data_IF_472961696619
#
_entry.id   IF_472961696619
#
_cell.length_a   1.000
_cell.length_b   1.000
_cell.length_c   1.000
_cell.angle_alpha   90.00
_cell.angle_beta   90.00
_cell.angle_gamma   90.00
#
_symmetry.space_group_name_H-M   'P 1'
#
loop_
_entity.id
_entity.type
_entity.pdbx_description
1 polymer ?
#
# COMPACT_ATOMS: atom_id res chain seq x y z
N UNK A 1 -47.60 -25.46 -23.74
CA UNK A 1 -48.28 -26.69 -22.54
C UNK A 1 -47.41 -26.81 -21.32
N UNK A 2 -47.14 -25.67 -20.59
CA UNK A 2 -47.99 -25.63 -19.61
C UNK A 2 -47.03 -26.48 -18.02
N UNK A 3 -46.99 -25.33 -16.72
CA UNK A 3 -47.34 -24.42 -16.03
C UNK A 3 -47.01 -24.28 -14.83
N UNK A 4 -46.57 -23.38 -14.39
CA UNK A 4 -46.59 -22.94 -13.27
C UNK A 4 -47.73 -23.09 -12.58
N UNK A 5 -48.33 -22.74 -11.43
CA UNK A 5 -48.54 -21.85 -10.55
C UNK A 5 -48.00 -21.76 -8.85
N UNK A 6 -47.88 -20.27 -8.61
CA UNK A 6 -47.93 -20.08 -7.13
C UNK A 6 -48.16 -20.68 -5.71
N UNK A 7 -47.45 -20.52 -5.27
CA UNK A 7 -47.24 -19.11 -3.87
C UNK A 7 -48.43 -19.16 -2.47
N UNK A 8 -47.85 -19.05 -1.63
CA UNK A 8 -48.06 -17.92 -0.47
C UNK A 8 -47.27 -18.04 0.80
N UNK A 9 -47.70 -17.05 1.32
CA UNK A 9 -46.67 -16.52 2.45
C UNK A 9 -47.37 -17.29 4.26
N UNK A 10 -46.73 -16.62 4.96
CA UNK A 10 -47.33 -16.41 6.31
C UNK A 10 -46.15 -15.98 7.36
N UNK A 11 -46.41 -14.67 7.98
CA UNK A 11 -45.92 -14.09 9.15
C UNK A 11 -45.98 -15.03 10.26
N UNK A 12 -45.16 -14.62 11.22
CA UNK A 12 -45.02 -15.14 12.55
C UNK A 12 -43.89 -14.45 13.56
N UNK A 13 -43.99 -13.57 14.27
CA UNK A 13 -43.74 -11.72 15.09
C UNK A 13 -42.56 -12.94 16.21
N UNK A 14 -41.47 -11.87 16.45
CA UNK A 14 -40.95 -11.81 17.70
C UNK A 14 -41.03 -12.02 19.10
N UNK A 15 -40.03 -12.25 19.53
CA UNK A 15 -39.94 -12.14 21.29
C UNK A 15 -38.06 -11.13 21.49
N UNK A 16 -38.46 -10.69 21.77
CA UNK A 16 -37.10 -9.14 22.66
C UNK A 16 -37.00 -10.04 23.67
N UNK A 17 -36.03 -9.66 24.33
CA UNK A 17 -35.01 -9.76 25.70
C UNK A 17 -34.30 -10.72 25.83
N UNK A 18 -32.80 -10.48 26.45
CA UNK A 18 -32.28 -9.46 27.52
C UNK A 18 -31.39 -9.17 27.37
N UNK A 19 -31.44 -7.78 28.14
CA UNK A 19 -30.93 -6.47 28.73
C UNK A 19 -29.75 -7.76 29.75
N UNK A 20 -28.67 -7.85 30.37
CA UNK A 20 -28.02 -7.53 31.36
C UNK A 20 -26.89 -6.68 31.59
N UNK A 21 -27.32 -5.66 32.54
CA UNK A 21 -26.77 -4.99 32.86
C UNK A 21 -25.79 -5.29 34.38
N UNK A 22 -24.07 -5.04 34.18
CA UNK A 22 -23.52 -5.33 35.22
C UNK A 22 -22.05 -5.34 34.98
N UNK A 23 -21.49 -5.35 36.09
CA UNK A 23 -20.97 -3.96 37.10
C UNK A 23 -20.11 -3.06 37.09
N UNK A 24 -19.82 -1.66 37.71
CA UNK A 24 -18.40 -1.67 37.94
C UNK A 24 -17.62 -2.39 38.75
N UNK A 25 -16.45 -2.58 38.54
CA UNK A 25 -15.30 -2.69 39.83
C UNK A 25 -14.28 -2.33 39.29
N UNK A 26 -13.83 -0.69 40.33
CA UNK A 26 -12.60 -0.07 40.59
C UNK A 26 -11.68 -1.40 41.23
N UNK A 27 -9.92 -0.66 41.20
CA UNK A 27 -9.31 -0.95 41.62
C UNK A 27 -7.92 -2.44 41.12
N UNK A 28 -7.18 -1.99 40.86
CA UNK A 28 -6.34 -2.14 41.75
C UNK A 28 -4.50 -1.01 41.00
N UNK A 29 -3.88 0.11 41.20
CA UNK A 29 -2.40 -0.45 40.93
C UNK A 29 -1.50 -1.55 40.88
N UNK A 30 -0.75 -1.51 40.14
CA UNK A 30 0.76 -2.25 39.93
C UNK A 30 1.82 -1.49 39.15
N UNK A 31 2.46 -0.30 40.05
CA UNK A 31 3.43 0.07 39.59
C UNK A 31 4.61 -1.09 39.05
N UNK A 32 5.20 -0.81 38.03
CA UNK A 32 6.67 -1.54 37.81
C UNK A 32 7.46 -0.70 36.41
N UNK A 33 8.00 -0.09 37.10
CA UNK A 33 9.47 0.90 36.61
C UNK A 33 9.52 0.78 35.17
N UNK A 34 9.73 2.20 34.69
CA UNK A 34 10.49 2.66 33.78
C UNK A 34 12.06 1.88 33.19
N UNK A 35 11.83 1.11 31.78
CA UNK A 35 12.73 1.03 31.16
C UNK A 35 13.13 1.38 30.10
N UNK A 36 13.48 2.60 29.80
CA UNK A 36 14.01 3.34 28.13
C UNK A 36 14.48 2.37 27.57
N UNK A 37 14.04 1.93 25.99
CA UNK A 37 15.01 1.28 25.53
C UNK A 37 14.37 1.98 23.93
N UNK A 38 15.53 2.10 23.34
CA UNK A 38 15.57 3.40 21.96
C UNK A 38 15.43 2.33 21.19
N UNK A 39 14.78 2.18 19.90
CA UNK A 39 14.81 1.73 18.53
C UNK A 39 15.93 1.81 17.45
N UNK A 40 16.25 0.73 17.33
CA UNK A 40 17.38 0.57 16.56
C UNK A 40 16.97 0.79 14.80
N UNK A 41 17.63 1.62 14.46
CA UNK A 41 17.70 1.60 12.74
C UNK A 41 18.25 1.04 12.16
N UNK A 42 18.05 -0.08 11.22
CA UNK A 42 19.01 -0.69 10.15
C UNK A 42 19.32 0.09 8.83
N UNK A 43 20.40 0.80 9.11
CA UNK A 43 21.08 1.26 7.42
C UNK A 43 21.66 0.12 6.87
N UNK A 44 21.00 0.30 5.50
CA UNK A 44 21.29 0.10 3.78
C UNK A 44 22.92 0.98 3.87
N UNK A 45 23.81 0.35 3.22
CA UNK A 45 25.34 0.75 2.86
C UNK A 45 24.89 1.05 1.30
N UNK A 46 25.02 2.41 1.03
CA UNK A 46 25.55 2.83 -0.48
C UNK A 46 27.08 3.32 -0.56
N UNK A 47 27.54 2.59 -1.55
CA UNK A 47 29.03 2.65 -1.59
C UNK A 47 29.61 4.32 -2.37
N UNK A 48 30.71 4.62 -1.48
CA UNK A 48 30.60 6.19 -2.11
C UNK A 48 32.14 5.84 -2.72
N UNK A 49 32.47 6.41 -3.86
CA UNK A 49 33.84 6.71 -4.32
C UNK A 49 34.73 7.92 -3.79
N UNK A 50 35.96 7.86 -3.33
CA UNK A 50 36.90 8.85 -2.80
C UNK A 50 37.27 9.79 -3.96
N UNK A 51 37.47 10.83 -3.40
CA UNK A 51 38.00 11.95 -4.41
C UNK A 51 38.47 13.57 -3.69
N UNK A 52 39.74 13.78 -2.61
CA UNK A 52 40.28 14.88 -2.83
C UNK A 52 39.92 16.11 -1.88
N UNK A 53 39.95 16.42 -0.16
CA UNK A 53 40.37 17.68 -0.37
C UNK A 53 40.43 18.72 -1.13
N UNK A 54 40.26 20.07 -0.41
CA UNK A 54 40.49 21.27 -0.81
C UNK A 54 39.99 22.14 0.30
N UNK A 55 40.45 23.15 1.08
CA UNK A 55 40.53 24.09 2.27
C UNK A 55 39.84 25.23 1.60
N UNK A 56 39.21 25.53 3.11
CA UNK A 56 39.63 27.22 2.92
C UNK A 56 38.70 27.06 4.33
N UNK A 57 39.26 28.07 5.37
CA UNK A 57 38.89 28.56 6.47
C UNK A 57 37.22 29.91 6.68
N UNK A 58 37.09 29.53 6.91
CA UNK A 58 36.43 30.48 8.16
C UNK A 58 34.82 30.83 9.10
N UNK A 59 34.96 31.08 10.35
CA UNK A 59 34.20 32.01 10.99
C UNK A 59 32.67 31.16 10.99
N UNK A 60 32.91 29.85 12.25
CA UNK A 60 31.89 29.78 13.17
C UNK A 60 31.28 31.11 14.15
N UNK A 61 29.98 31.35 13.70
CA UNK A 61 29.24 32.12 14.10
C UNK A 61 28.53 30.92 14.71
N UNK A 62 28.19 30.36 16.13
CA UNK A 62 27.01 29.73 16.66
C UNK A 62 25.74 30.45 16.91
N UNK A 63 24.81 30.08 16.03
CA UNK A 63 23.61 30.09 16.08
C UNK A 63 22.85 29.52 16.54
N UNK A 64 22.51 29.25 18.22
CA UNK A 64 21.73 28.30 18.74
C UNK A 64 20.23 28.50 18.22
N UNK A 65 20.23 27.26 17.46
CA UNK A 65 18.70 27.37 16.86
C UNK A 65 18.10 25.92 17.51
N UNK A 66 17.35 26.21 18.43
CA UNK A 66 16.53 25.24 19.61
C UNK A 66 15.12 24.98 18.52
N UNK A 67 15.37 23.68 17.81
CA UNK A 67 13.89 23.23 17.07
C UNK A 67 12.70 24.29 17.61
N UNK A 68 12.23 24.62 16.99
CA UNK A 68 11.02 25.25 16.43
C UNK A 68 10.75 24.03 15.53
N UNK A 69 9.88 23.50 16.09
CA UNK A 69 8.45 22.77 14.90
C UNK A 69 7.90 23.28 14.74
N UNK A 70 8.04 23.40 12.89
CA UNK A 70 6.49 24.28 12.77
C UNK A 70 5.38 23.49 13.02
N UNK A 71 4.43 24.53 13.09
CA UNK A 71 3.03 23.58 13.43
C UNK A 71 2.53 22.36 12.71
N UNK A 72 2.98 22.47 11.13
CA UNK A 72 3.08 21.44 10.21
C UNK A 72 3.26 20.44 10.54
N UNK A 73 4.29 20.20 11.16
CA UNK A 73 5.21 18.83 11.35
C UNK A 73 4.79 18.81 12.53
N UNK A 74 4.08 19.21 13.62
CA UNK A 74 3.87 17.96 14.61
C UNK A 74 2.54 17.88 14.38
N UNK A 75 1.45 18.31 14.14
CA UNK A 75 0.35 18.20 13.18
C UNK A 75 0.41 16.42 12.55
N UNK A 76 1.82 16.65 11.55
CA UNK A 76 1.61 15.31 10.64
C UNK A 76 2.22 14.35 11.79
N UNK A 77 2.92 14.44 12.88
CA UNK A 77 3.61 13.49 13.85
C UNK A 77 2.22 12.69 14.69
N UNK A 78 1.48 13.82 15.31
CA UNK A 78 0.46 13.41 15.57
C UNK A 78 -0.47 12.61 15.14
N UNK A 79 -1.05 12.85 13.73
CA UNK A 79 -1.69 11.77 12.56
C UNK A 79 -0.81 10.50 12.46
N UNK A 80 0.38 10.62 12.53
CA UNK A 80 0.63 9.02 12.53
C UNK A 80 0.85 8.39 13.34
N UNK A 81 0.75 9.26 14.77
CA UNK A 81 0.79 8.62 16.28
C UNK A 81 -0.39 7.88 16.39
N UNK A 82 -1.62 8.92 15.74
CA UNK A 82 -2.69 8.28 15.95
C UNK A 82 -2.75 6.91 15.45
N UNK A 83 -2.08 6.88 14.05
CA UNK A 83 -3.07 5.57 13.30
C UNK A 83 -1.52 4.54 13.25
N UNK A 84 -0.71 4.36 14.00
CA UNK A 84 0.10 3.28 14.47
C UNK A 84 -0.42 2.26 14.80
N UNK A 85 -0.33 0.82 14.35
CA UNK A 85 -0.99 -0.17 15.43
C UNK A 85 0.40 -0.62 15.87
N UNK A 86 0.31 -1.28 17.09
CA UNK A 86 0.90 -1.86 18.06
C UNK A 86 1.05 -3.16 17.37
N UNK A 87 2.22 -4.12 17.07
CA UNK A 87 2.01 -5.59 16.36
C UNK A 87 3.41 -6.04 17.07
N UNK A 88 3.02 -7.46 17.48
CA UNK A 88 3.85 -8.51 17.93
C UNK A 88 5.12 -8.70 17.25
N UNK A 89 6.07 -9.24 17.65
CA UNK A 89 7.54 -9.15 16.99
C UNK A 89 7.25 -9.72 15.35
N UNK A 90 6.31 -10.86 16.08
CA UNK A 90 6.42 -11.82 14.48
C UNK A 90 4.68 -11.50 13.86
N UNK A 91 4.51 -10.97 13.99
CA UNK A 91 2.59 -10.25 13.73
C UNK A 91 3.06 -9.88 12.03
N UNK A 92 2.34 -9.91 11.46
CA UNK A 92 2.45 -9.78 9.88
C UNK A 92 1.30 -8.02 9.90
N UNK A 93 1.45 -7.17 9.60
CA UNK A 93 1.22 -5.91 9.66
C UNK A 93 0.26 -5.89 8.40
N UNK A 94 -0.76 -5.96 8.65
CA UNK A 94 -1.70 -6.46 7.14
C UNK A 94 -2.53 -4.78 6.88
N UNK A 95 -2.25 -3.67 7.51
CA UNK A 95 -2.38 -2.60 6.74
C UNK A 95 -1.15 -1.81 6.29
N UNK A 96 -0.35 -2.60 6.38
CA UNK A 96 1.24 -2.35 5.32
C UNK A 96 1.44 -3.72 4.30
N UNK A 97 1.16 -5.07 4.34
CA UNK A 97 1.13 -5.58 3.74
C UNK A 97 -0.61 -6.62 3.31
N UNK A 98 -0.41 -7.05 2.20
CA UNK A 98 -1.82 -8.08 1.86
C UNK A 98 -1.75 -9.10 1.47
N UNK A 99 -2.44 -10.17 1.47
CA UNK A 99 -2.50 -11.75 1.58
C UNK A 99 -2.80 -11.61 0.13
N UNK A 100 -1.48 -12.51 -0.87
CA UNK A 100 -2.21 -12.71 -2.56
C UNK A 100 -2.35 -13.68 -2.73
N UNK A 101 -2.74 -14.41 -4.02
CA UNK A 101 -2.76 -15.61 -4.34
C UNK A 101 -2.98 -16.55 -3.48
N UNK A 102 -4.16 -16.55 -2.69
CA UNK A 102 -5.19 -17.40 -1.54
C UNK A 102 -4.07 -17.52 -0.60
N UNK A 103 -4.43 -18.61 0.10
CA UNK A 103 -4.26 -19.82 1.43
C UNK A 103 -4.18 -21.02 1.05
N UNK A 104 -3.22 -21.47 1.46
CA UNK A 104 -2.55 -22.78 1.34
C UNK A 104 -2.83 -23.58 2.78
N UNK A 105 -3.47 -24.58 2.53
CA UNK A 105 -3.65 -25.56 3.54
C UNK A 105 -2.48 -26.86 3.17
N UNK A 106 -1.55 -26.47 4.37
CA UNK A 106 -0.59 -27.76 4.17
C UNK A 106 -0.89 -28.65 6.00
N UNK A 107 -1.50 -29.67 5.38
CA UNK A 107 -1.81 -31.02 6.27
C UNK A 107 -1.16 -31.59 6.22
N UNK A 108 -0.57 -32.46 7.30
CA UNK A 108 -0.20 -33.48 7.52
C UNK A 108 -1.27 -34.88 8.07
N UNK A 109 -1.86 -35.66 7.28
CA UNK A 109 -2.90 -36.79 6.90
C UNK A 109 -2.60 -38.10 7.53
N UNK A 110 -2.98 -38.56 8.46
CA UNK A 110 -3.13 -40.15 8.85
C UNK A 110 -3.80 -41.24 7.78
N UNK A 111 -2.59 -42.12 7.65
CA UNK A 111 -2.51 -43.42 6.81
C UNK A 111 -4.05 -43.87 7.23
N UNK A 112 -5.35 -44.38 6.51
CA UNK A 112 -6.35 -44.93 7.08
C UNK A 112 -5.59 -46.34 7.04
N UNK A 113 -6.46 -47.40 8.05
CA UNK A 113 -5.79 -49.08 8.02
C UNK A 113 -6.13 -49.52 6.86
N UNK A 114 -4.98 -50.03 6.31
CA UNK A 114 -4.42 -50.44 4.87
C UNK A 114 -5.07 -51.90 5.02
N UNK A 115 -5.94 -53.00 4.18
CA UNK A 115 -6.26 -53.83 4.18
C UNK A 115 -4.65 -55.20 4.41
N UNK A 116 -5.32 -55.97 5.28
CA UNK A 116 -4.28 -57.13 5.38
C UNK A 116 -4.77 -58.89 5.02
N UNK A 117 -3.55 -59.23 4.52
CA UNK A 117 -3.81 -60.34 4.46
C UNK A 117 -4.04 -61.12 5.56
N UNK A 118 -4.86 -62.11 6.31
CA UNK A 118 -5.30 -63.20 7.26
C UNK A 118 -5.58 -64.34 6.89
N UNK A 119 -4.45 -65.10 6.45
CA UNK A 119 -4.92 -66.99 5.98
C UNK A 119 -5.43 -66.53 3.93
N UNK A 120 -6.37 -66.79 3.55
CA UNK A 120 -6.91 -66.59 2.33
C UNK A 120 -7.88 -65.76 2.71
N UNK A 121 -8.37 -65.00 3.72
CA UNK A 121 -9.04 -63.46 3.97
C UNK A 121 -8.10 -62.22 3.42
N UNK A 122 -8.70 -60.83 3.09
CA UNK A 122 -8.24 -59.51 3.13
C UNK A 122 -8.99 -59.13 3.90
N UNK A 123 -9.06 -58.43 5.36
CA UNK A 123 -9.54 -57.81 6.35
C UNK A 123 -9.11 -56.42 6.14
N UNK A 124 -9.98 -55.66 5.96
CA UNK A 124 -9.51 -54.00 6.00
C UNK A 124 -10.28 -53.15 7.50
N UNK A 125 -9.93 -53.13 8.32
CA UNK A 125 -10.57 -52.29 9.75
C UNK A 125 -10.99 -50.89 9.07
N UNK A 126 -12.44 -50.72 9.13
CA UNK A 126 -12.66 -49.52 8.63
C UNK A 126 -13.04 -48.47 9.94
N UNK A 127 -13.36 -47.20 10.04
CA UNK A 127 -12.81 -46.05 11.14
C UNK A 127 -14.43 -45.46 10.91
N UNK A 128 -15.09 -45.32 11.81
CA UNK A 128 -16.79 -44.44 11.62
C UNK A 128 -16.03 -43.46 12.34
N UNK A 129 -16.56 -41.74 12.33
CA UNK A 129 -16.68 -41.49 10.83
C UNK A 129 -15.97 -41.37 9.96
N UNK A 130 -16.03 -41.82 8.34
CA UNK A 130 -14.86 -41.66 7.25
C UNK A 130 -14.77 -40.29 7.16
N UNK A 131 -13.89 -39.61 8.16
CA UNK A 131 -13.06 -38.40 8.15
C UNK A 131 -11.98 -38.32 8.09
N UNK A 132 -11.07 -36.93 7.18
CA UNK A 132 -9.65 -36.93 7.39
C UNK A 132 -9.20 -36.60 8.82
N UNK A 133 -8.52 -37.20 9.43
CA UNK A 133 -7.50 -37.10 10.63
C UNK A 133 -6.23 -36.38 10.49
N UNK A 134 -6.06 -35.37 10.72
CA UNK A 134 -4.76 -34.67 10.19
C UNK A 134 -3.72 -34.80 11.50
N UNK A 135 -2.82 -35.18 11.42
CA UNK A 135 -2.14 -35.25 12.48
C UNK A 135 -1.13 -33.79 13.22
N UNK A 136 -0.91 -33.77 14.09
CA UNK A 136 -0.24 -32.48 14.36
C UNK A 136 0.91 -32.81 14.48
N UNK A 137 2.25 -32.14 13.65
CA UNK A 137 3.14 -32.03 13.36
C UNK A 137 4.10 -30.74 13.84
N UNK A 138 5.24 -31.23 14.47
CA UNK A 138 5.70 -29.86 14.69
C UNK A 138 7.55 -30.40 14.39
N UNK A 139 8.24 -29.66 13.97
CA UNK A 139 9.98 -29.88 13.75
C UNK A 139 10.45 -29.45 15.36
N UNK A 140 11.44 -30.52 16.26
CA UNK A 140 12.67 -30.81 16.89
C UNK A 140 13.69 -29.80 16.59
N UNK A 141 13.68 -28.71 15.81
CA UNK A 141 14.31 -27.43 15.51
C UNK A 141 14.63 -26.50 16.58
N UNK A 142 16.40 -26.37 16.57
CA UNK A 142 16.71 -25.82 17.65
C UNK A 142 17.58 -24.63 16.72
N UNK A 143 17.10 -23.08 17.08
CA UNK A 143 17.40 -22.19 16.35
C UNK A 143 19.19 -22.01 16.59
N UNK A 144 20.16 -21.62 15.84
CA UNK A 144 21.59 -21.78 16.23
C UNK A 144 21.88 -20.64 17.03
N UNK A 145 22.57 -20.58 17.95
CA UNK A 145 22.69 -19.77 18.99
C UNK A 145 23.36 -18.30 18.02
N UNK A 146 22.59 -17.13 17.58
CA UNK A 146 23.50 -16.20 16.96
C UNK A 146 23.55 -15.40 17.93
N UNK A 147 24.61 -14.85 18.62
CA UNK A 147 24.92 -13.81 19.87
C UNK A 147 24.33 -12.76 19.77
N UNK A 148 22.87 -12.20 19.46
CA UNK A 148 22.36 -10.49 19.52
C UNK A 148 22.44 -10.53 20.84
N UNK A 149 23.64 -10.61 21.25
CA UNK A 149 23.98 -9.91 23.20
C UNK A 149 25.08 -9.54 23.78
N UNK A 150 26.22 -10.33 22.74
CA UNK A 150 27.59 -9.85 23.34
C UNK A 150 27.57 -8.22 22.96
N UNK A 151 27.24 -7.45 23.86
CA UNK A 151 27.98 -6.05 24.07
C UNK A 151 29.21 -6.04 23.85
N UNK A 152 30.04 -5.13 23.35
CA UNK A 152 30.86 -4.21 23.42
C UNK A 152 32.03 -4.77 24.37
N UNK A 153 33.33 -4.65 24.21
CA UNK A 153 34.23 -5.31 25.03
C UNK A 153 34.51 -7.02 25.66
N UNK A 154 34.91 -7.31 25.02
CA UNK A 154 36.45 -8.39 24.87
C UNK A 154 36.17 -9.19 23.48
N UNK A 155 37.30 -9.13 23.19
CA UNK A 155 38.02 -10.35 22.04
C UNK A 155 37.52 -10.29 20.58
N UNK A 156 37.81 -9.78 19.30
CA UNK A 156 37.74 -10.33 18.01
C UNK A 156 38.59 -11.89 18.28
N UNK A 157 38.25 -12.90 18.64
CA UNK A 157 38.63 -14.41 18.41
C UNK A 157 38.52 -14.41 16.65
N UNK A 158 39.15 -13.97 16.09
CA UNK A 158 39.19 -14.88 14.62
C UNK A 158 38.79 -16.24 14.72
N UNK A 159 37.39 -16.68 14.75
CA UNK A 159 36.90 -18.13 14.75
C UNK A 159 37.80 -18.93 13.19
N UNK A 160 38.52 -19.86 13.57
CA UNK A 160 39.36 -20.76 13.20
C UNK A 160 38.28 -21.11 11.45
N UNK A 161 38.67 -21.35 10.60
CA UNK A 161 37.89 -21.98 9.51
C UNK A 161 37.22 -23.30 9.59
N UNK A 162 37.77 -24.28 10.39
CA UNK A 162 37.26 -25.95 11.06
C UNK A 162 36.53 -25.40 11.42
N UNK A 163 36.05 -24.17 13.04
CA UNK A 163 35.00 -23.99 13.58
C UNK A 163 33.95 -23.22 12.88
N UNK A 164 34.09 -22.56 12.05
CA UNK A 164 32.66 -22.02 10.73
C UNK A 164 32.49 -23.28 10.27
N UNK A 165 33.64 -24.03 9.55
CA UNK A 165 32.37 -25.42 8.88
C UNK A 165 31.90 -26.07 9.70
N UNK A 166 32.01 -26.91 10.75
CA UNK A 166 31.24 -27.38 12.15
C UNK A 166 30.51 -26.57 12.11
N UNK A 167 29.69 -25.05 12.73
CA UNK A 167 28.69 -24.58 12.81
C UNK A 167 27.98 -24.51 11.97
N UNK A 168 28.43 -24.12 10.50
CA UNK A 168 28.18 -24.57 9.03
C UNK A 168 26.95 -25.77 9.11
N UNK A 169 27.91 -26.78 9.12
CA UNK A 169 27.61 -28.55 8.97
C UNK A 169 26.01 -28.59 10.37
N UNK A 170 26.44 -28.17 11.56
CA UNK A 170 25.18 -28.10 12.27
C UNK A 170 24.06 -27.52 12.43
N UNK A 171 24.52 -26.33 11.50
CA UNK A 171 23.05 -25.42 11.22
C UNK A 171 22.24 -26.19 10.07
N UNK A 172 23.15 -26.86 9.19
CA UNK A 172 22.25 -27.37 8.12
C UNK A 172 22.03 -28.43 8.38
N UNK A 173 22.48 -29.74 9.37
CA UNK A 173 21.49 -31.07 9.84
C UNK A 173 20.09 -30.73 10.76
N UNK A 174 20.63 -29.00 11.25
CA UNK A 174 19.18 -28.88 12.35
C UNK A 174 18.12 -28.41 10.86
N UNK A 175 18.76 -27.58 10.14
CA UNK A 175 17.91 -27.59 9.03
C UNK A 175 17.03 -28.54 7.62
N UNK A 176 17.92 -29.53 8.07
CA UNK A 176 17.38 -30.43 7.69
C UNK A 176 16.00 -31.67 8.26
N UNK A 177 16.01 -30.96 9.82
CA UNK A 177 14.67 -31.32 10.70
C UNK A 177 13.59 -30.79 9.81
N UNK A 178 14.10 -29.48 9.24
CA UNK A 178 12.41 -28.80 8.44
C UNK A 178 12.08 -29.45 7.64
N UNK A 179 10.46 -29.71 7.17
CA UNK A 179 10.21 -29.94 5.74
C UNK A 179 10.43 -28.81 4.91
N UNK A 180 11.32 -28.54 3.74
CA UNK A 180 11.61 -27.97 2.60
C UNK A 180 10.23 -28.12 1.34
N UNK A 181 9.75 -26.63 1.45
CA UNK A 181 8.79 -27.01 0.44
C UNK A 181 8.94 -26.04 -0.24
N UNK A 182 8.60 -26.32 -2.19
CA UNK A 182 8.99 -25.43 -3.17
C UNK A 182 7.40 -25.25 -3.75
N UNK A 183 7.47 -23.85 -4.00
CA UNK A 183 5.99 -22.96 -3.93
C UNK A 183 6.46 -22.47 -5.60
N UNK A 184 5.84 -23.03 -6.27
CA UNK A 184 5.52 -21.59 -7.42
C UNK A 184 4.07 -20.54 -7.47
N UNK A 185 5.28 -19.39 -7.49
CA UNK A 185 4.02 -18.10 -7.06
C UNK A 185 2.72 -18.25 -8.07
N UNK A 186 1.79 -18.07 -7.52
CA UNK A 186 0.16 -17.91 -8.52
C UNK A 186 0.52 -16.82 -9.87
N UNK A 187 0.15 -17.08 -10.89
CA UNK A 187 0.26 -16.37 -12.17
C UNK A 187 -1.28 -15.56 -11.91
N UNK A 188 -2.01 -15.32 -11.01
CA UNK A 188 -3.42 -14.35 -10.58
C UNK A 188 -2.75 -13.27 -10.00
N UNK A 189 -1.61 -13.21 -9.29
CA UNK A 189 -1.23 -11.59 -8.95
C UNK A 189 0.41 -11.32 -9.34
N UNK A 190 -0.03 -10.25 -9.27
CA UNK A 190 1.99 -9.55 -9.78
C UNK A 190 2.80 -8.98 -8.78
N UNK A 191 3.59 -9.65 -8.60
CA UNK A 191 4.67 -9.38 -7.18
C UNK A 191 5.73 -8.70 -7.70
N UNK A 192 5.76 -7.47 -6.93
CA UNK A 192 6.90 -6.50 -7.52
C UNK A 192 7.99 -6.66 -6.95
N UNK A 193 8.05 -7.12 -5.23
CA UNK A 193 8.73 -7.69 -4.18
C UNK A 193 8.85 -8.54 -3.51
N UNK A 194 9.79 -9.75 -3.42
CA UNK A 194 9.92 -11.11 -2.78
C UNK A 194 8.55 -11.38 -2.03
N UNK A 195 7.70 -12.08 -2.20
CA UNK A 195 6.60 -12.39 -1.32
C UNK A 195 7.06 -13.01 0.00
N UNK A 196 6.68 -12.61 1.67
CA UNK A 196 6.93 -12.85 2.42
C UNK A 196 5.63 -14.00 2.78
N UNK A 197 6.33 -15.75 3.33
CA UNK A 197 5.68 -16.62 3.41
C UNK A 197 5.01 -16.66 4.86
N UNK A 198 3.59 -16.60 5.39
CA UNK A 198 2.69 -16.31 6.39
C UNK A 198 2.37 -17.38 7.26
N UNK A 199 2.00 -18.10 8.02
CA UNK A 199 1.42 -18.67 8.92
C UNK A 199 -0.19 -18.27 9.60
N UNK A 200 -0.99 -18.51 9.36
CA UNK A 200 -2.24 -18.43 10.16
C UNK A 200 -2.05 -18.89 11.52
N UNK A 201 -1.81 -18.08 12.88
CA UNK A 201 -1.92 -18.19 13.90
C UNK A 201 -3.10 -18.56 14.79
N UNK A 202 -4.16 -19.51 14.80
CA UNK A 202 -5.51 -19.49 15.03
C UNK A 202 -5.38 -19.14 16.82
N UNK A 203 -5.01 -19.24 17.65
CA UNK A 203 -4.57 -19.10 18.78
C UNK A 203 -4.57 -17.45 19.06
N UNK A 204 -3.44 -17.06 18.37
CA UNK A 204 -3.43 -15.47 18.60
C UNK A 204 -4.13 -14.59 17.59
N UNK A 205 -4.76 -15.11 16.49
CA UNK A 205 -5.75 -14.80 15.43
C UNK A 205 -4.79 -13.52 14.37
N UNK A 206 -3.62 -14.10 14.31
CA UNK A 206 -2.76 -13.05 13.05
C UNK A 206 -2.26 -13.79 12.45
N UNK A 207 -1.77 -13.02 11.18
CA UNK A 207 -0.66 -13.94 10.56
C UNK A 207 0.64 -13.76 11.04
N UNK A 208 1.64 -14.45 10.53
CA UNK A 208 2.82 -14.91 11.53
C UNK A 208 3.63 -15.38 10.43
N UNK A 209 5.05 -14.59 10.88
CA UNK A 209 6.25 -14.65 9.89
C UNK A 209 7.17 -15.38 10.87
N UNK A 210 6.81 -15.92 11.71
CA UNK A 210 8.06 -17.14 12.76
C UNK A 210 7.47 -18.50 11.98
N UNK A 211 8.77 -19.83 12.35
CA UNK A 211 8.50 -20.99 12.06
C UNK A 211 9.20 -20.73 10.57
N UNK A 212 9.18 -20.02 9.64
CA UNK A 212 10.20 -20.21 8.40
C UNK A 212 11.95 -20.34 7.78
N UNK A 213 12.50 -20.85 7.56
CA UNK A 213 13.61 -20.87 7.44
C UNK A 213 14.10 -21.16 6.04
N UNK A 214 15.39 -20.61 5.82
CA UNK A 214 16.37 -21.03 4.18
C UNK A 214 15.20 -20.71 2.86
N UNK A 215 14.74 -18.82 3.32
CA UNK A 215 13.49 -18.55 2.44
C UNK A 215 14.49 -18.44 1.32
N UNK A 216 14.40 -18.48 0.18
CA UNK A 216 15.04 -18.20 -1.07
C UNK A 216 13.70 -17.90 -2.39
N UNK A 217 14.16 -16.70 -3.03
CA UNK A 217 13.12 -16.14 -3.97
C UNK A 217 13.87 -16.20 -5.09
N UNK A 218 13.28 -17.19 -6.61
CA UNK A 218 13.89 -17.06 -7.59
C UNK A 218 13.20 -15.94 -8.42
N UNK A 219 13.38 -14.93 -8.68
CA UNK A 219 12.59 -13.81 -9.46
C UNK A 219 11.96 -14.59 -10.93
N UNK A 220 13.09 -14.68 -11.54
CA UNK A 220 13.16 -15.22 -13.04
C UNK A 220 11.96 -16.30 -13.43
N UNK A 221 11.99 -17.51 -12.27
CA UNK A 221 10.68 -18.53 -12.11
C UNK A 221 9.84 -18.23 -11.57
N UNK A 222 9.61 -17.58 -10.86
CA UNK A 222 8.75 -16.83 -9.71
C UNK A 222 8.22 -17.81 -9.28
N UNK A 223 9.98 -18.32 -8.15
CA UNK A 223 9.70 -20.04 -7.79
C UNK A 223 10.13 -19.40 -5.43
N UNK A 224 9.01 -19.88 -4.90
CA UNK A 224 10.00 -19.19 -3.23
C UNK A 224 10.21 -20.56 -2.97
N UNK A 225 11.41 -20.89 -2.25
CA UNK A 225 11.62 -22.21 -1.57
C UNK A 225 11.83 -21.57 -0.37
N UNK A 226 11.43 -22.52 0.97
CA UNK A 226 11.51 -22.74 2.42
C UNK A 226 11.26 -23.60 3.13
N UNK A 227 12.01 -23.79 4.40
CA UNK A 227 12.03 -24.41 4.86
C UNK A 227 10.91 -24.67 6.39
N UNK A 228 9.90 -25.04 6.71
CA UNK A 228 8.87 -24.96 7.72
C UNK A 228 8.72 -25.59 8.64
N UNK A 229 8.64 -25.06 10.34
CA UNK A 229 8.50 -25.81 11.70
C UNK A 229 7.39 -26.34 11.62
N UNK A 230 6.16 -26.33 11.03
CA UNK A 230 5.02 -26.76 11.16
C UNK A 230 3.76 -26.68 10.13
N UNK A 231 3.09 -27.79 10.11
CA UNK A 231 1.96 -27.53 9.20
C UNK A 231 0.98 -26.87 9.30
N UNK A 232 0.15 -26.36 9.03
CA UNK A 232 -0.88 -25.08 8.63
C UNK A 232 -1.22 -24.55 7.52
N UNK A 233 -2.49 -23.42 8.20
CA UNK A 233 -2.65 -22.51 6.89
C UNK A 233 -1.77 -21.29 6.81
N UNK A 234 -1.39 -21.78 5.40
CA UNK A 234 0.06 -21.06 4.54
C UNK A 234 -0.40 -19.46 3.78
N UNK A 235 -0.22 -18.33 3.68
CA UNK A 235 -0.64 -17.92 2.99
C UNK A 235 0.71 -16.93 2.29
N UNK A 236 0.83 -15.82 1.02
CA UNK A 236 1.96 -15.34 0.46
C UNK A 236 1.51 -13.54 0.89
N UNK A 237 2.53 -12.90 1.49
CA UNK A 237 2.23 -12.01 1.85
C UNK A 237 2.71 -10.75 0.71
N UNK A 238 2.44 -9.55 0.06
CA UNK A 238 3.13 -8.77 -0.73
C UNK A 238 2.58 -7.48 0.41
N UNK A 239 4.33 -6.64 0.17
CA UNK A 239 4.21 -5.43 0.58
C UNK A 239 3.25 -4.35 -0.80
N UNK A 240 2.26 -3.87 0.29
CA UNK A 240 1.42 -3.06 -0.72
C UNK A 240 1.61 -1.95 -1.33
N UNK A 241 2.75 -1.04 -0.84
CA UNK A 241 2.97 0.35 -1.28
C UNK A 241 4.06 0.12 -1.85
N UNK A 242 4.73 -0.61 -2.62
CA UNK A 242 5.44 -1.03 -3.95
C UNK A 242 5.50 0.30 -5.06
N UNK A 243 4.18 0.83 -4.98
CA UNK A 243 4.38 1.30 -6.05
C UNK A 243 3.81 3.06 -5.93
N UNK A 244 3.90 3.21 -4.88
CA UNK A 244 4.09 4.62 -3.81
C UNK A 244 5.08 4.81 -3.58
N UNK A 245 5.61 6.55 -3.57
CA UNK A 245 4.44 7.70 -4.32
C UNK A 245 4.87 7.30 -6.05
N UNK A 246 3.58 8.16 -6.59
CA UNK A 246 3.51 7.99 -7.59
C UNK A 246 4.35 8.97 -8.46
N UNK A 247 5.15 8.77 -9.62
CA UNK A 247 6.25 9.23 -9.68
C UNK A 247 5.76 10.72 -10.57
N UNK A 248 4.32 10.68 -11.88
CA UNK A 248 3.65 11.72 -12.00
C UNK A 248 2.31 11.11 -12.09
N UNK A 249 1.27 12.18 -12.48
CA UNK A 249 -0.10 11.62 -12.76
C UNK A 249 -0.21 13.06 -13.94
N UNK A 250 -1.71 12.84 -14.81
CA UNK A 250 -2.10 14.05 -15.83
C UNK A 250 -3.58 13.30 -15.59
N UNK A 251 -4.47 14.74 -15.59
CA UNK A 251 -5.70 14.38 -16.16
C UNK A 251 -6.60 14.87 -17.08
N UNK A 252 -6.91 14.50 -18.17
CA UNK A 252 -7.32 15.03 -19.42
C UNK A 252 -8.84 14.94 -19.83
N UNK A 253 -9.53 16.04 -20.11
CA UNK A 253 -10.49 15.93 -20.70
C UNK A 253 -10.70 15.36 -22.36
N UNK A 254 -11.89 14.39 -22.46
CA UNK A 254 -11.55 13.72 -23.65
C UNK A 254 -13.14 14.08 -24.30
N UNK A 255 -14.02 13.83 -23.66
CA UNK A 255 -15.93 14.74 -24.24
C UNK A 255 -16.29 15.32 -22.81
N UNK A 256 -17.59 16.00 -23.06
CA UNK A 256 -18.18 16.41 -21.98
C UNK A 256 -18.23 16.14 -20.84
N UNK A 257 -18.19 14.47 -20.68
CA UNK A 257 -18.54 13.57 -19.51
C UNK A 257 -17.31 12.64 -19.80
N UNK A 258 -16.21 12.45 -20.21
CA UNK A 258 -15.38 11.71 -20.32
C UNK A 258 -14.13 12.26 -19.68
N UNK A 259 -13.29 12.19 -19.32
CA UNK A 259 -11.53 11.84 -18.89
C UNK A 259 -11.03 10.98 -18.88
N UNK A 260 -9.90 11.23 -19.49
CA UNK A 260 -8.23 10.52 -18.84
C UNK A 260 -7.99 10.90 -17.71
N UNK A 261 -7.44 9.75 -16.97
CA UNK A 261 -6.37 10.11 -15.94
C UNK A 261 -5.35 8.78 -16.37
N UNK A 262 -3.84 9.35 -16.20
CA UNK A 262 -2.55 8.30 -16.32
C UNK A 262 -2.11 8.33 -14.95
N UNK A 263 -1.75 7.32 -14.76
CA UNK A 263 -0.80 7.51 -13.12
C UNK A 263 0.06 6.05 -13.44
N UNK A 264 1.23 7.30 -13.44
CA UNK A 264 2.45 6.72 -13.67
C UNK A 264 3.60 6.67 -11.90
N UNK A 265 3.81 5.23 -11.86
CA UNK A 265 4.17 4.91 -10.69
C UNK A 265 5.71 4.04 -10.96
N UNK A 266 6.43 3.63 -9.72
CA UNK A 266 8.09 3.10 -10.51
C UNK A 266 8.14 1.78 -11.38
N UNK A 267 7.38 1.23 -11.29
CA UNK A 267 7.15 -0.48 -11.84
C UNK A 267 6.00 -0.41 -12.71
N UNK A 268 4.40 0.78 -12.51
CA UNK A 268 3.45 0.59 -13.35
C UNK A 268 2.76 1.58 -13.75
N UNK A 269 2.54 1.79 -15.21
CA UNK A 269 1.64 2.92 -15.85
C UNK A 269 0.19 2.21 -15.95
N UNK A 270 -0.40 2.84 -15.62
CA UNK A 270 -1.93 3.20 -16.04
C UNK A 270 -2.52 3.82 -16.22
N UNK A 271 -3.57 3.83 -17.70
CA UNK A 271 -4.27 4.91 -18.08
C UNK A 271 -5.83 4.56 -18.03
N UNK A 272 -6.61 5.27 -17.16
CA UNK A 272 -7.90 5.17 -17.02
C UNK A 272 -8.98 6.34 -17.63
N UNK A 273 -9.81 5.33 -18.21
CA UNK A 273 -11.14 6.22 -18.76
C UNK A 273 -12.23 6.51 -17.27
N UNK A 274 -12.40 7.67 -17.34
CA UNK A 274 -13.37 7.95 -16.36
C UNK A 274 -14.69 8.18 -17.28
N UNK A 275 -15.56 8.03 -17.07
CA UNK A 275 -17.25 8.13 -17.42
C UNK A 275 -18.15 8.28 -16.28
N UNK A 276 -19.47 8.61 -16.78
CA UNK A 276 -20.71 8.63 -15.76
C UNK A 276 -20.94 7.52 -15.25
N UNK A 277 -20.56 7.74 -13.88
CA UNK A 277 -20.48 6.19 -12.63
C UNK A 277 -19.52 5.61 -13.10
N UNK A 278 -19.17 5.09 -14.05
CA UNK A 278 -17.82 3.82 -14.04
C UNK A 278 -16.78 4.79 -14.21
N UNK A 279 -15.50 3.49 -14.16
CA UNK A 279 -14.23 3.84 -14.48
C UNK A 279 -13.33 3.03 -15.95
N UNK A 280 -12.54 2.94 -16.64
CA UNK A 280 -12.38 1.71 -17.18
C UNK A 280 -10.52 1.80 -17.52
N UNK A 281 -9.98 0.68 -17.01
CA UNK A 281 -8.68 0.90 -17.26
C UNK A 281 -8.66 0.43 -18.82
N UNK A 282 -7.81 1.32 -19.70
CA UNK A 282 -7.25 1.54 -20.98
C UNK A 282 -6.33 1.10 -21.38
N UNK A 283 -4.87 1.40 -20.45
CA UNK A 283 -4.08 0.90 -20.71
C UNK A 283 -2.93 0.59 -19.34
N UNK A 284 -2.28 -0.39 -19.33
CA UNK A 284 -1.67 -1.29 -18.23
C UNK A 284 -0.07 -1.55 -18.58
N UNK A 285 0.91 -0.94 -18.30
CA UNK A 285 2.05 -1.80 -18.41
C UNK A 285 2.96 -1.84 -17.21
N UNK A 286 3.61 -3.02 -17.15
CA UNK A 286 4.69 -3.48 -16.22
C UNK A 286 5.69 -3.87 -16.36
N UNK A 287 6.56 -2.82 -16.92
CA UNK A 287 7.88 -3.28 -17.17
C UNK A 287 7.75 -4.16 -18.11
N UNK A 288 8.49 -6.07 -17.47
CA UNK A 288 8.75 -7.16 -18.11
C UNK A 288 7.44 -7.98 -17.68
N UNK A 289 6.92 -7.42 -16.63
CA UNK A 289 5.55 -8.32 -16.09
C UNK A 289 4.10 -8.23 -16.76
N UNK A 290 3.61 -9.38 -16.73
CA UNK A 290 2.38 -9.51 -17.62
C UNK A 290 1.28 -8.29 -17.26
N UNK A 291 0.33 -7.92 -18.54
CA UNK A 291 -0.83 -7.42 -17.87
C UNK A 291 -1.52 -8.21 -17.07
N UNK A 292 -2.02 -7.37 -15.96
CA UNK A 292 -3.86 -7.47 -15.27
C UNK A 292 -4.29 -8.35 -16.31
N UNK A 293 -4.74 -9.60 -15.68
CA UNK A 293 -5.74 -10.06 -16.17
C UNK A 293 -7.17 -9.69 -16.08
N UNK A 294 -7.89 -9.63 -17.06
CA UNK A 294 -9.24 -9.59 -17.33
C UNK A 294 -9.95 -8.46 -16.93
N UNK A 295 -9.22 -7.32 -16.58
CA UNK A 295 -9.35 -6.02 -16.18
C UNK A 295 -9.27 -5.05 -17.40
N UNK A 296 -8.75 -5.03 -18.22
CA UNK A 296 -8.82 -3.87 -19.34
C UNK A 296 -10.17 -4.12 -20.06
N UNK A 297 -10.50 -2.93 -20.67
CA UNK A 297 -11.59 -2.42 -21.19
C UNK A 297 -12.65 -2.95 -20.33
N UNK A 298 -12.85 -3.12 -19.52
CA UNK A 298 -14.37 -3.52 -18.46
C UNK A 298 -15.06 -2.19 -17.93
N UNK A 299 -15.66 -1.67 -18.24
CA UNK A 299 -16.46 -0.73 -16.96
C UNK A 299 -16.95 -1.03 -15.76
N UNK A 300 -16.38 -0.33 -14.94
CA UNK A 300 -16.66 -0.92 -13.13
C UNK A 300 -16.73 0.35 -12.76
N UNK A 301 -17.84 -0.05 -10.92
CA UNK A 301 -16.97 1.42 -10.69
C UNK A 301 -16.04 1.52 -9.67
N UNK A 302 -15.42 2.51 -9.39
CA UNK A 302 -14.01 3.06 -9.04
C UNK A 302 -13.80 2.11 -7.70
N UNK A 303 -14.83 1.48 -6.93
CA UNK A 303 -14.25 0.65 -5.53
C UNK A 303 -14.04 -0.33 -6.01
N UNK A 304 -14.75 -0.98 -7.11
CA UNK A 304 -14.59 -2.17 -7.61
C UNK A 304 -12.92 -2.68 -8.27
N UNK A 305 -13.02 -1.58 -9.10
CA UNK A 305 -12.01 -1.35 -9.75
C UNK A 305 -10.52 -1.23 -9.14
N UNK A 306 -10.55 -0.55 -8.29
CA UNK A 306 -9.13 -0.87 -6.60
C UNK A 306 -9.48 -2.17 -6.59
N UNK A 307 -10.57 -3.05 -5.86
CA UNK A 307 -10.08 -3.94 -5.54
C UNK A 307 -9.99 -4.89 -6.37
N UNK A 308 -10.25 -5.03 -7.52
CA UNK A 308 -9.82 -5.91 -8.82
C UNK A 308 -8.15 -5.70 -8.85
N UNK A 309 -7.82 -4.96 -9.18
CA UNK A 309 -6.46 -4.35 -8.77
C UNK A 309 -5.40 -4.99 -8.13
N UNK A 310 -5.75 -4.61 -6.49
CA UNK A 310 -5.03 -4.83 -5.06
C UNK A 310 -5.47 -6.22 -5.31
N UNK A 311 -6.40 -7.04 -5.96
CA UNK A 311 -6.55 -8.69 -5.63
C UNK A 311 -5.12 -9.36 -6.69
N UNK A 312 -4.73 -8.47 -7.34
CA UNK A 312 -4.03 -8.88 -8.64
C UNK A 312 -2.58 -8.69 -8.18
N UNK A 313 -1.97 -7.81 -6.92
CA UNK A 313 -1.03 -7.44 -6.34
C UNK A 313 -0.71 -6.05 -7.02
N UNK A 314 -1.73 -5.30 -7.43
CA UNK A 314 -1.17 -4.26 -7.96
C UNK A 314 -2.23 -2.49 -7.19
N UNK A 315 -1.36 -2.21 -6.09
CA UNK A 315 -1.89 -1.07 -5.17
C UNK A 315 -1.23 0.29 -5.56
N UNK A 316 -1.93 1.06 -6.15
CA UNK A 316 -1.73 2.12 -6.78
C UNK A 316 -2.74 3.23 -5.87
N UNK A 317 -3.01 3.20 -5.27
CA UNK A 317 -4.14 4.19 -4.15
C UNK A 317 -4.45 3.83 -2.86
N UNK A 318 -3.64 4.65 -2.33
CA UNK A 318 -3.82 5.17 -0.78
C UNK A 318 -4.67 4.77 -0.02
N UNK A 319 -4.46 4.26 1.25
CA UNK A 319 -5.87 3.93 2.25
C UNK A 319 -5.67 5.28 3.02
N UNK A 320 -6.07 5.52 4.11
CA UNK A 320 -6.21 6.39 5.21
C UNK A 320 -5.07 6.64 6.07
N UNK A 321 -4.10 5.51 6.67
CA UNK A 321 -3.41 5.33 7.03
C UNK A 321 -1.84 4.71 6.40
N UNK A 322 -1.93 4.75 5.26
CA UNK A 322 -0.86 4.47 3.96
C UNK A 322 0.55 5.38 4.49
N UNK A 323 0.43 6.35 4.86
CA UNK A 323 1.44 7.31 5.08
C UNK A 323 1.92 7.59 6.29
N UNK A 324 1.62 6.26 7.04
CA UNK A 324 2.44 5.49 8.63
C UNK A 324 3.15 4.35 8.15
N UNK A 325 3.55 4.10 6.33
CA UNK A 325 4.31 3.16 5.79
C UNK A 325 4.80 3.21 4.68
N UNK A 326 4.60 4.45 4.38
CA UNK A 326 5.77 5.35 3.10
C UNK A 326 6.33 6.49 3.90
N UNK A 327 7.94 6.53 3.66
CA UNK A 327 8.43 7.34 3.57
C UNK A 327 8.63 8.90 2.46
N UNK A 328 9.14 9.73 3.02
CA UNK A 328 9.52 10.78 1.73
C UNK A 328 7.79 10.94 0.65
N UNK A 329 6.77 11.26 1.77
CA UNK A 329 5.52 11.83 1.02
C UNK A 329 5.40 13.16 1.25
N UNK A 330 4.53 14.31 0.14
CA UNK A 330 4.05 15.59 0.54
C UNK A 330 3.12 15.22 1.08
N UNK A 331 2.62 14.96 2.73
CA UNK A 331 1.59 15.30 2.84
C UNK A 331 1.08 16.16 3.04
N UNK A 332 -0.51 16.66 2.35
CA UNK A 332 -1.12 17.85 2.33
C UNK A 332 -2.17 17.88 2.93
N UNK A 333 -2.46 18.86 3.75
CA UNK A 333 -3.87 19.18 4.15
C UNK A 333 -5.15 18.49 4.07
N UNK A 334 -5.75 17.60 4.27
CA UNK A 334 -7.04 16.51 4.12
C UNK A 334 -8.09 17.39 3.62
N UNK A 335 -8.22 18.50 4.14
CA UNK A 335 -9.63 19.48 3.89
C UNK A 335 -9.73 20.34 2.57
N UNK A 336 -8.59 20.71 2.61
CA UNK A 336 -7.49 21.69 0.89
C UNK A 336 -7.36 21.01 0.14
N UNK A 337 -6.81 19.58 0.32
CA UNK A 337 -6.56 18.35 -1.03
C UNK A 337 -8.10 17.99 -1.55
N UNK A 338 -9.00 17.86 -0.32
CA UNK A 338 -10.34 17.48 -0.82
C UNK A 338 -11.40 18.32 -1.26
N UNK A 339 -11.03 20.05 -1.01
CA UNK A 339 -11.44 20.57 -1.32
C UNK A 339 -11.37 20.80 -3.22
N UNK A 340 -10.22 20.54 -3.27
CA UNK A 340 -9.34 20.92 -4.56
C UNK A 340 -9.74 19.69 -5.55
N UNK A 341 -9.71 18.76 -4.81
CA UNK A 341 -10.40 17.63 -5.76
C UNK A 341 -11.61 18.04 -6.29
N UNK A 342 -12.44 18.38 -5.91
CA UNK A 342 -13.79 19.00 -6.11
C UNK A 342 -14.38 20.20 -7.27
N UNK A 343 -12.87 20.94 -6.80
CA UNK A 343 -12.57 21.91 -7.87
C UNK A 343 -12.36 21.06 -9.13
N UNK A 344 -11.52 20.69 -9.23
CA UNK A 344 -10.56 19.88 -10.43
C UNK A 344 -11.92 19.06 -10.71
N UNK A 345 -12.63 18.28 -10.21
CA UNK A 345 -14.03 17.40 -10.61
C UNK A 345 -15.16 18.00 -11.94
N UNK A 346 -15.08 19.16 -10.75
CA UNK A 346 -16.33 20.56 -11.51
C UNK A 346 -15.82 20.68 -12.85
N UNK A 347 -14.35 21.05 -13.25
CA UNK A 347 -13.82 21.86 -14.13
C UNK A 347 -13.04 20.71 -15.03
N UNK A 348 -13.00 19.37 -14.55
CA UNK A 348 -12.25 18.19 -15.30
C UNK A 348 -13.02 18.04 -17.05
N UNK A 349 -14.31 18.66 -17.63
CA UNK A 349 -14.40 18.58 -18.93
C UNK A 349 -13.74 19.68 -19.74
N UNK A 350 -13.04 20.76 -19.12
CA UNK A 350 -12.49 21.94 -19.94
C UNK A 350 -11.19 22.27 -19.46
N UNK A 351 -10.28 21.85 -18.58
CA UNK A 351 -9.42 21.65 -18.27
C UNK A 351 -8.77 20.37 -18.05
N UNK A 352 -7.37 20.31 -18.34
CA UNK A 352 -5.80 19.16 -17.93
C UNK A 352 -5.24 19.45 -16.84
N UNK A 353 -5.14 18.71 -15.82
CA UNK A 353 -4.26 19.08 -14.73
C UNK A 353 -2.86 18.06 -14.98
N UNK A 354 -1.97 18.43 -14.22
CA UNK A 354 -0.38 17.48 -14.29
C UNK A 354 -0.26 17.82 -13.18
N UNK A 355 0.94 16.69 -12.43
CA UNK A 355 1.61 16.66 -11.82
C UNK A 355 2.58 18.02 -11.61
N UNK A 356 3.28 18.19 -10.75
CA UNK A 356 4.34 19.46 -10.12
C UNK A 356 5.24 18.83 -9.50
N UNK A 357 6.72 18.91 -10.02
CA UNK A 357 7.51 18.69 -9.73
C UNK A 357 7.89 19.35 -8.19
N UNK A 358 7.46 20.48 -8.07
CA UNK A 358 7.51 21.85 -7.10
C UNK A 358 7.10 21.00 -5.38
N UNK A 359 5.69 20.59 -5.84
CA UNK A 359 4.54 20.04 -5.01
C UNK A 359 5.18 18.94 -3.84
N UNK A 360 5.90 18.05 -4.41
CA UNK A 360 7.21 17.22 -3.07
C UNK A 360 7.69 18.29 -1.87
N UNK A 361 7.93 18.91 -2.36
CA UNK A 361 8.70 20.08 -1.74
C UNK A 361 7.93 21.62 -0.68
N UNK A 362 6.76 21.45 -1.49
CA UNK A 362 6.11 22.52 -0.94
C UNK A 362 5.16 22.69 0.51
N UNK A 363 5.63 21.29 1.41
CA UNK A 363 5.18 21.32 2.65
C UNK A 363 3.50 21.00 2.70
N UNK A 364 3.03 20.55 4.03
CA UNK A 364 1.79 20.23 3.84
C UNK A 364 0.28 21.51 3.35
N UNK A 365 1.32 22.64 3.56
CA UNK A 365 -0.37 23.73 3.03
C UNK A 365 -0.77 23.98 1.98
N UNK A 366 0.68 24.04 1.31
CA UNK A 366 0.36 23.87 -0.41
C UNK A 366 0.67 23.10 -1.05
N UNK A 367 -0.31 23.16 -1.71
CA UNK A 367 -0.60 22.35 -3.16
C UNK A 367 -0.52 22.75 -4.44
N UNK A 368 0.61 22.16 -4.90
CA UNK A 368 0.85 22.89 -6.59
C UNK A 368 0.80 22.05 -7.36
N UNK A 369 -0.15 22.05 -8.63
CA UNK A 369 0.06 21.46 -9.81
C UNK A 369 -0.32 22.17 -10.85
N UNK A 370 -0.21 21.75 -12.16
CA UNK A 370 0.11 22.17 -13.42
C UNK A 370 -1.73 22.23 -13.92
N UNK A 371 -1.86 23.29 -14.36
CA UNK A 371 -3.20 23.18 -15.43
C UNK A 371 -3.13 23.90 -16.76
N UNK A 372 -4.45 23.37 -17.68
CA UNK A 372 -4.48 24.35 -18.25
C UNK A 372 -5.91 24.19 -19.34
N UNK A 373 -6.14 25.15 -19.86
CA UNK A 373 -7.37 25.19 -20.59
C UNK A 373 -7.14 23.83 -21.84
N UNK A 374 -8.73 23.34 -21.80
CA UNK A 374 -8.11 22.22 -22.82
C UNK A 374 -9.74 22.18 -23.48
N UNK A 375 -10.08 22.47 -24.33
CA UNK A 375 -11.39 22.57 -25.27
C UNK A 375 -11.32 21.10 -26.60
N UNK A 376 -12.20 20.25 -26.89
CA UNK A 376 -11.89 19.29 -28.15
C UNK A 376 -11.35 20.03 -29.32
N UNK A 377 -10.95 19.56 -30.15
CA UNK A 377 -10.39 20.65 -31.11
C UNK A 377 -10.01 21.61 -31.15
N UNK A 378 -9.55 22.12 -29.96
CA UNK A 378 -8.45 23.47 -30.04
C UNK A 378 -6.77 23.33 -29.93
N UNK A 379 -6.15 23.78 -30.50
CA UNK A 379 -4.85 23.65 -30.38
C UNK A 379 -4.31 23.95 -28.47
N UNK A 380 -3.43 23.07 -27.92
CA UNK A 380 -3.34 22.80 -26.41
C UNK A 380 -2.39 24.08 -25.89
N UNK A 381 -3.00 24.92 -24.89
CA UNK A 381 -1.75 26.13 -24.58
C UNK A 381 -0.84 25.68 -23.81
N UNK A 382 0.28 26.23 -23.04
CA UNK A 382 1.04 25.38 -22.59
C UNK A 382 0.31 25.81 -20.91
N UNK A 383 1.49 24.48 -19.83
CA UNK A 383 1.06 24.62 -18.58
C UNK A 383 1.06 25.93 -18.16
N UNK A 384 0.31 26.24 -17.20
CA UNK A 384 0.81 27.14 -15.83
C UNK A 384 0.62 26.67 -14.67
N UNK A 385 1.35 26.64 -13.84
CA UNK A 385 1.62 26.01 -12.67
C UNK A 385 0.67 27.42 -11.75
N UNK A 386 -0.15 26.53 -10.43
CA UNK A 386 -1.23 26.83 -9.38
C UNK A 386 -0.40 26.99 -8.16
N UNK A 387 -0.74 27.52 -6.99
CA UNK A 387 -0.53 27.02 -6.07
C UNK A 387 -1.74 27.45 -5.16
N UNK A 388 -2.42 26.28 -4.62
CA UNK A 388 -3.39 26.37 -3.76
C UNK A 388 -3.27 25.86 -2.14
N UNK A 389 -3.86 26.63 -1.43
CA UNK A 389 -3.37 26.73 0.04
C UNK A 389 -4.82 26.81 0.78
N UNK A 390 -5.11 26.86 2.39
CA UNK A 390 -6.32 26.94 2.73
C UNK A 390 -6.88 27.87 2.74
N UNK A 391 -6.54 29.10 2.17
CA UNK A 391 -7.00 30.29 1.89
C UNK A 391 -6.60 31.03 0.77
N UNK A 392 -6.03 30.91 -0.06
CA UNK A 392 -6.16 31.50 -1.35
C UNK A 392 -5.88 30.25 -2.74
N UNK A 393 -6.15 30.71 -3.93
CA UNK A 393 -5.45 30.11 -4.75
C UNK A 393 -5.07 31.12 -5.90
N UNK A 394 -3.82 30.92 -6.16
CA UNK A 394 -2.65 31.94 -7.06
C UNK A 394 -2.05 31.11 -8.52
N UNK A 395 -1.95 31.84 -10.02
CA UNK A 395 -1.00 31.32 -10.57
C UNK A 395 0.38 31.74 -10.27
N UNK A 396 1.40 30.82 -10.78
CA UNK A 396 2.53 31.26 -10.48
C UNK A 396 3.36 32.43 -11.43
N UNK A 397 4.23 32.78 -11.10
CA UNK A 397 5.32 33.18 -12.05
C UNK A 397 6.68 32.13 -12.17
N UNK A 398 6.27 31.03 -12.13
CA UNK A 398 7.29 29.87 -12.63
C UNK A 398 6.64 28.90 -13.55
N UNK A 399 7.69 27.74 -14.25
CA UNK A 399 7.29 26.21 -15.28
C UNK A 399 7.83 25.74 -14.36
N UNK A 400 7.67 24.19 -14.91
CA UNK A 400 8.23 23.16 -14.62
C UNK A 400 9.95 23.25 -15.06
N UNK A 401 10.09 24.31 -16.06
CA UNK A 401 11.68 24.24 -16.89
C UNK A 401 12.23 25.32 -16.33
N UNK A 402 11.81 25.75 -15.09
CA UNK A 402 12.41 27.03 -14.06
C UNK A 402 13.22 26.50 -12.92
N UNK A 403 14.66 27.02 -13.24
CA UNK A 403 15.89 26.65 -12.33
C UNK A 403 15.55 26.24 -10.94
N UNK A 404 14.50 27.80 -10.26
CA UNK A 404 14.13 27.82 -8.95
C UNK A 404 12.86 27.65 -8.81
N UNK A 405 12.17 27.36 -7.76
CA UNK A 405 10.58 27.62 -7.13
C UNK A 405 10.49 28.95 -7.14
N UNK A 406 9.68 29.49 -7.80
CA UNK A 406 8.91 31.01 -7.48
C UNK A 406 7.41 31.17 -6.94
N UNK A 407 7.39 31.56 -5.76
CA UNK A 407 5.99 31.38 -4.79
C UNK A 407 5.80 32.51 -5.16
N UNK A 408 6.17 33.73 -6.09
CA UNK A 408 5.13 35.08 -6.74
C UNK A 408 4.26 34.59 -7.86
N UNK A 409 2.77 35.20 -7.58
CA UNK A 409 1.93 35.10 -8.45
C UNK A 409 2.38 35.73 -9.54
N UNK A 410 1.56 35.78 -10.67
CA UNK A 410 1.55 36.59 -11.72
C UNK A 410 0.69 37.27 -11.36
N UNK A 411 0.73 38.68 -12.16
CA UNK A 411 -0.36 39.67 -11.80
C UNK A 411 -1.38 39.93 -12.37
N UNK A 412 -2.33 40.43 -11.52
CA UNK A 412 -3.75 40.07 -11.80
C UNK A 412 -4.48 38.58 -11.26
N UNK A 413 -3.44 37.80 -10.65
CA UNK A 413 -3.63 36.67 -10.55
C UNK A 413 -3.40 36.03 -9.27
N UNK A 414 -3.20 37.19 -7.94
CA UNK A 414 -2.90 36.52 -6.83
C UNK A 414 -3.65 36.34 -5.62
N UNK A 415 -4.84 36.12 -6.23
CA UNK A 415 -5.40 35.96 -4.63
C UNK A 415 -7.16 35.53 -5.22
N UNK A 416 -7.04 34.03 -5.29
CA UNK A 416 -8.95 33.56 -5.58
C UNK A 416 -9.16 32.70 -4.46
N UNK A 417 -10.55 32.60 -4.04
CA UNK A 417 -10.91 31.92 -2.49
C UNK A 417 -10.25 30.21 -3.15
N UNK A 418 -11.10 29.53 -4.75
CA UNK A 418 -10.13 28.68 -4.56
C UNK A 418 -10.32 28.78 -6.17
N UNK A 419 -9.74 27.13 -6.70
CA UNK A 419 -9.48 26.95 -8.05
C UNK A 419 -11.17 27.00 -9.14
N UNK A 420 -11.98 26.47 -8.49
CA UNK A 420 -13.42 26.72 -9.05
C UNK A 420 -13.48 28.48 -9.69
N UNK A 421 -13.44 29.55 -8.32
CA UNK A 421 -13.61 30.82 -8.61
C UNK A 421 -12.85 31.41 -9.37
N UNK A 422 -11.49 31.13 -9.51
CA UNK A 422 -10.26 31.98 -9.99
C UNK A 422 -10.80 31.06 -11.43
N UNK A 423 -11.14 30.03 -12.03
CA UNK A 423 -11.55 29.27 -13.32
C UNK A 423 -12.63 30.00 -14.09
N UNK A 424 -13.96 30.62 -12.78
CA UNK A 424 -14.76 31.16 -13.32
C UNK A 424 -14.93 33.15 -13.58
N UNK A 425 -13.79 33.18 -13.02
CA UNK A 425 -13.20 34.67 -12.99
C UNK A 425 -12.72 35.07 -14.57
N UNK A 426 -11.63 34.23 -14.46
CA UNK A 426 -10.41 34.16 -15.79
C UNK A 426 -10.85 33.73 -17.07
N UNK A 427 -11.88 32.22 -16.98
CA UNK A 427 -11.70 31.41 -18.57
C UNK A 427 -12.53 32.00 -19.15
N UNK A 428 -12.67 31.72 -20.34
CA UNK A 428 -13.31 32.58 -21.96
C UNK A 428 -14.67 32.24 -21.54
N UNK A 429 -15.39 32.56 -22.35
CA UNK A 429 -16.46 31.93 -22.48
C UNK A 429 -17.67 30.68 -23.25
N UNK A 430 -16.22 30.06 -23.91
CA UNK A 430 -16.15 28.77 -24.10
C UNK A 430 -15.84 27.70 -23.15
N UNK A 431 -14.74 28.18 -22.56
CA UNK A 431 -14.68 27.10 -21.52
C UNK A 431 -16.02 26.73 -20.77
N UNK A 432 -16.16 28.23 -19.78
CA UNK A 432 -17.51 28.05 -19.57
C UNK A 432 -18.52 27.05 -19.95
N UNK A 433 -18.79 27.58 -20.70
CA UNK A 433 -19.90 26.77 -21.62
C UNK A 433 -19.50 25.66 -21.68
N UNK A 434 -18.50 24.63 -21.78
CA UNK A 434 -18.31 23.78 -21.84
C UNK A 434 -18.41 22.78 -20.47
N UNK A 435 -17.91 23.80 -19.30
CA UNK A 435 -18.04 23.36 -18.02
C UNK A 435 -19.31 22.95 -17.45
N UNK A 436 -20.87 23.89 -17.67
CA UNK A 436 -21.70 23.73 -17.57
C UNK A 436 -22.41 22.15 -18.02
N UNK A 437 -22.13 21.64 -19.05
CA UNK A 437 -22.10 20.17 -19.93
C UNK A 437 -22.04 19.42 -18.87
N UNK A 438 -20.67 19.36 -18.65
CA UNK A 438 -20.45 18.13 -17.18
C UNK A 438 -21.66 17.78 -16.49
N UNK A 439 -22.10 16.48 -16.72
CA UNK A 439 -23.19 15.82 -15.81
C UNK A 439 -22.98 15.80 -14.18
N UNK A 440 -23.27 15.87 -13.30
CA UNK A 440 -22.95 15.36 -12.17
C UNK A 440 -22.90 14.33 -11.57
N UNK A 441 -22.87 12.84 -12.32
CA UNK A 441 -22.46 11.52 -12.24
C UNK A 441 -20.49 11.87 -12.48
N UNK A 442 -20.55 12.39 -13.99
CA UNK A 442 -19.31 12.39 -14.13
C UNK A 442 -18.69 12.86 -13.10
N UNK A 443 -18.44 14.28 -12.87
CA UNK A 443 -18.06 14.68 -11.57
C UNK A 443 -17.57 14.10 -10.55
N UNK A 444 -18.80 13.17 -10.33
CA UNK A 444 -18.53 12.62 -8.95
C UNK A 444 -17.72 11.60 -9.17
N UNK A 445 -17.84 10.97 -10.38
CA UNK A 445 -16.88 9.39 -10.69
C UNK A 445 -15.32 10.37 -10.76
N UNK A 446 -15.35 11.58 -11.21
CA UNK A 446 -13.39 12.07 -11.21
C UNK A 446 -13.11 12.57 -9.68
N UNK A 447 -13.81 12.75 -9.08
CA UNK A 447 -13.50 13.50 -7.46
C UNK A 447 -13.64 12.07 -6.71
N UNK A 448 -14.07 11.08 -6.73
CA UNK A 448 -13.94 9.54 -6.01
C UNK A 448 -13.07 8.68 -6.63
N UNK A 449 -12.52 9.19 -8.00
CA UNK A 449 -10.89 8.88 -8.52
C UNK A 449 -10.01 9.58 -7.96
N UNK A 450 -10.08 10.64 -7.87
CA UNK A 450 -9.02 11.59 -7.65
C UNK A 450 -8.56 11.40 -5.47
N UNK A 451 -9.59 11.28 -5.14
CA UNK A 451 -10.34 10.87 -3.56
C UNK A 451 -8.73 9.24 -3.08
N UNK A 452 -9.36 8.94 -4.02
CA UNK A 452 -9.01 7.44 -4.03
C UNK A 452 -7.47 7.10 -4.34
N UNK A 453 -6.98 8.01 -5.42
CA UNK A 453 -5.51 7.94 -5.73
C UNK A 453 -4.74 8.64 -4.94
N UNK A 454 -5.31 9.96 -4.30
CA UNK A 454 -4.55 11.14 -3.48
C UNK A 454 -3.31 11.66 -4.31
N UNK A 455 -3.26 11.62 -5.72
CA UNK A 455 -2.16 12.54 -6.80
C UNK A 455 -1.60 13.87 -5.93
N UNK A 456 -2.30 14.56 -5.08
CA UNK A 456 -1.15 15.45 -4.25
C UNK A 456 -0.91 15.14 -3.04
N UNK A 457 -0.98 14.49 -2.24
CA UNK A 457 -0.18 13.67 -1.41
C UNK A 457 0.72 12.59 -1.42
N UNK A 458 0.69 11.90 -2.41
CA UNK A 458 1.09 10.67 -2.89
C UNK A 458 1.70 10.59 -4.18
N UNK A 459 2.37 11.66 -4.92
CA UNK A 459 2.83 12.09 -6.02
C UNK A 459 4.20 13.45 -5.95
#
# INVERSE_FOLDING_TARGET
>A
MESSPNSRSKDGSIKKDSRSKMSSNTSKKSDFLDTDVEPLSGHSKSVSIQGKSGSNQTDTSKNTDSSRKTPSKSILQERIDLYKVNIEENELNLRRNIILGGVFYFDLLEIPPQPKKVGDWIICQLETPQALKTVSWKADYKKPNTDEGANSNNAVTKKTPEEIEREIKEQEMELQKLVLVYLKLPSSALWFEPPTIVRWESEKGYWSTNGFYDIKFDEGKQTLSFRTLSFGIFALSAFRYSNLPLQSWELKPESENSALITLSAAAVQAEFLIGEGVITLKKFSCGNKPPVKGLQDKPMAVKDLIKEMRMQGVDIFPDYDSHCYIEGLPLKDIQTERHLYNCIALTANSYNYSWSRWNLLSGYEKLIMQHRERLPGKQEGSFEVILVTPEKTSVLECTEASQTFNDKPIENFENFPDLYSMILDVAPEPVLKQMEKAKAVFVHTVSQMLLSSKVLSYA
#
